data_IF_901170116826
#
_entry.id   IF_901170116826
#
_cell.length_a   1.000
_cell.length_b   1.000
_cell.length_c   1.000
_cell.angle_alpha   90.00
_cell.angle_beta   90.00
_cell.angle_gamma   90.00
#
_symmetry.space_group_name_H-M   'P 1'
#
loop_
_entity.id
_entity.type
_entity.pdbx_description
1 polymer ?
#
# COMPACT_ATOMS: atom_id res chain seq x y z
N UNK A 1 8.77 -1.12 -8.16
CA UNK A 1 8.50 -0.27 -9.28
C UNK A 1 8.12 1.11 -9.02
N UNK A 2 8.20 1.98 -9.59
CA UNK A 2 7.79 3.58 -8.95
C UNK A 2 7.17 3.77 -9.82
N UNK A 3 5.91 5.03 -9.73
CA UNK A 3 5.04 5.50 -10.74
C UNK A 3 4.73 6.77 -9.95
N UNK A 4 4.33 7.67 -11.19
CA UNK A 4 4.05 9.46 -10.60
C UNK A 4 2.31 8.74 -10.89
N UNK A 5 1.48 9.32 -10.34
CA UNK A 5 0.35 9.65 -10.60
C UNK A 5 -0.64 11.07 -9.97
N UNK A 6 -0.60 11.76 -10.91
CA UNK A 6 -1.32 13.27 -10.57
C UNK A 6 -0.21 14.00 -9.72
N UNK A 7 1.06 13.77 -10.16
CA UNK A 7 1.70 14.54 -9.54
C UNK A 7 2.71 13.67 -8.18
N UNK A 8 2.10 12.78 -7.33
CA UNK A 8 2.40 12.25 -6.37
C UNK A 8 3.21 10.85 -7.03
N UNK A 9 4.31 10.15 -5.95
CA UNK A 9 5.09 9.72 -6.06
C UNK A 9 4.25 8.13 -5.38
N UNK A 10 4.22 7.07 -6.32
CA UNK A 10 3.50 5.74 -5.89
C UNK A 10 4.56 5.00 -6.27
N UNK A 11 4.78 4.44 -5.31
CA UNK A 11 5.71 2.85 -5.00
C UNK A 11 4.51 1.34 -4.99
N UNK A 12 5.31 0.58 -6.26
CA UNK A 12 4.64 -0.84 -6.34
C UNK A 12 5.64 -1.86 -5.66
N UNK A 13 5.33 -2.52 -4.76
CA UNK A 13 6.38 -3.62 -4.59
C UNK A 13 5.66 -5.01 -4.78
N UNK A 14 6.79 -5.92 -4.87
CA UNK A 14 6.85 -7.33 -5.29
C UNK A 14 7.24 -7.96 -3.96
N UNK A 15 7.40 -7.81 -3.01
CA UNK A 15 8.12 -8.51 -2.06
C UNK A 15 7.79 -7.37 -1.02
N UNK A 16 7.75 -7.91 0.13
CA UNK A 16 7.78 -6.54 1.80
C UNK A 16 9.60 -6.04 2.07
N UNK A 17 10.60 -7.16 1.35
CA UNK A 17 11.92 -6.04 1.71
C UNK A 17 11.95 -5.06 0.74
N UNK A 18 11.41 -5.20 -0.80
CA UNK A 18 11.49 -3.76 -1.50
C UNK A 18 10.68 -2.93 -0.86
N UNK A 19 9.49 -3.18 -0.59
CA UNK A 19 8.71 -2.28 0.63
C UNK A 19 9.10 -1.25 1.23
N UNK A 20 9.66 -2.02 2.31
CA UNK A 20 10.48 -1.39 3.35
C UNK A 20 11.39 -0.66 2.06
N UNK A 21 11.92 -1.19 1.40
CA UNK A 21 13.45 -0.10 0.80
C UNK A 21 12.66 0.81 -0.20
N UNK A 22 12.25 0.89 -0.93
CA UNK A 22 11.17 1.76 -1.70
C UNK A 22 11.10 2.95 -0.92
N UNK A 23 10.44 2.68 0.34
CA UNK A 23 10.08 3.28 1.34
C UNK A 23 10.74 4.55 1.86
N UNK A 24 12.06 3.75 2.45
CA UNK A 24 13.37 4.43 3.05
C UNK A 24 13.86 5.50 1.89
N UNK A 25 14.12 4.70 0.46
CA UNK A 25 14.68 5.34 -0.38
C UNK A 25 14.09 6.68 -1.24
N UNK A 26 12.62 6.15 -1.83
CA UNK A 26 12.10 7.06 -2.35
C UNK A 26 11.12 8.38 -1.73
N UNK A 27 10.85 7.89 -0.29
CA UNK A 27 9.70 8.51 0.27
C UNK A 27 8.42 8.65 -0.41
N UNK A 28 7.90 7.62 -0.88
CA UNK A 28 6.33 7.84 -2.12
C UNK A 28 5.28 8.46 -1.16
N UNK A 29 4.49 8.54 -1.47
CA UNK A 29 2.93 8.80 -1.11
C UNK A 29 2.21 8.36 -0.64
N UNK A 30 2.73 7.28 -1.38
CA UNK A 30 1.56 5.82 -1.21
C UNK A 30 2.48 4.49 -2.02
N UNK A 31 2.11 3.43 -1.55
CA UNK A 31 2.47 2.49 -1.09
C UNK A 31 1.34 1.43 -1.74
N UNK A 32 1.20 0.74 -3.00
CA UNK A 32 0.89 -0.17 -3.27
C UNK A 32 1.42 -1.18 -2.52
N UNK A 33 0.34 -2.34 -1.78
CA UNK A 33 1.10 -3.58 -1.47
C UNK A 33 0.11 -4.95 -1.27
N UNK A 34 0.53 -6.09 -2.23
CA UNK A 34 0.19 -6.97 -2.04
C UNK A 34 0.44 -7.80 -0.66
N UNK A 35 -1.52 -8.01 0.08
CA UNK A 35 -1.37 -9.02 1.26
C UNK A 35 -0.54 -10.05 0.92
N UNK A 36 -0.43 -10.96 0.34
CA UNK A 36 0.49 -12.56 -0.16
C UNK A 36 1.71 -11.64 -1.04
N UNK A 37 2.87 -11.88 0.06
CA UNK A 37 3.85 -11.43 -0.45
C UNK A 37 4.95 -12.34 -0.15
N UNK A 38 5.81 -12.99 -1.43
CA UNK A 38 6.94 -14.31 -0.48
C UNK A 38 7.38 -14.23 0.23
N UNK A 39 8.30 -12.86 0.62
CA UNK A 39 8.79 -13.12 2.20
C UNK A 39 7.83 -12.88 3.44
N UNK A 40 7.02 -11.79 3.40
CA UNK A 40 6.39 -11.49 4.50
C UNK A 40 4.71 -11.09 4.28
N UNK A 41 3.79 -11.47 5.67
CA UNK A 41 3.01 -10.82 5.38
C UNK A 41 2.72 -9.69 5.21
N UNK A 42 1.86 -9.22 4.09
CA UNK A 42 1.71 -7.51 3.85
C UNK A 42 0.73 -6.41 4.91
N UNK A 43 0.17 -7.61 5.82
CA UNK A 43 -0.11 -6.76 6.94
C UNK A 43 1.19 -6.46 7.92
N UNK A 44 2.04 -7.33 8.15
CA UNK A 44 3.52 -7.09 8.61
C UNK A 44 3.88 -6.16 8.21
N UNK A 45 3.79 -5.72 6.60
CA UNK A 45 4.62 -4.99 6.32
C UNK A 45 4.48 -3.19 6.32
N UNK A 46 2.71 -3.46 6.16
CA UNK A 46 1.85 -2.33 6.33
C UNK A 46 2.56 -1.63 8.16
N UNK A 47 2.47 -2.77 9.06
CA UNK A 47 3.07 -2.58 10.16
C UNK A 47 4.46 -1.52 10.28
N UNK A 48 5.04 -2.04 9.38
CA UNK A 48 6.70 -2.12 9.55
C UNK A 48 6.43 -0.19 8.63
N UNK A 49 6.02 -0.63 7.58
CA UNK A 49 5.74 0.97 7.18
C UNK A 49 5.57 2.18 8.36
N UNK A 50 4.06 2.07 8.90
CA UNK A 50 4.08 3.21 9.67
C UNK A 50 4.93 3.26 10.71
N UNK A 51 5.45 2.34 11.22
CA UNK A 51 6.68 2.71 12.14
C UNK A 51 8.08 4.01 11.71
N UNK A 52 7.98 4.04 10.21
CA UNK A 52 8.92 4.96 9.92
C UNK A 52 8.61 6.05 10.18
N UNK A 53 9.69 6.96 9.93
CA UNK A 53 9.56 8.44 10.02
C UNK A 53 8.72 9.47 8.87
N UNK A 54 9.05 8.63 7.81
CA UNK A 54 7.96 8.86 6.64
C UNK A 54 6.82 7.54 6.33
N UNK A 55 5.45 8.01 6.84
CA UNK A 55 4.20 7.69 6.74
C UNK A 55 3.49 7.45 5.06
N UNK A 56 3.80 6.61 4.16
CA UNK A 56 3.36 6.39 3.14
C UNK A 56 1.78 5.97 3.29
N UNK A 57 0.55 6.36 2.43
CA UNK A 57 -0.39 5.79 2.20
C UNK A 57 -0.09 4.70 2.05
N UNK A 58 -1.23 3.44 2.45
CA UNK A 58 -1.16 2.05 2.27
C UNK A 58 -2.12 1.80 1.70
N UNK A 59 -2.02 1.71 0.62
CA UNK A 59 -3.21 0.50 -0.20
C UNK A 59 -2.65 -0.85 0.11
N UNK A 60 -3.29 -1.45 0.35
CA UNK A 60 -3.70 -3.60 0.36
C UNK A 60 -4.32 -3.61 -0.72
N UNK A 61 -3.87 -4.77 -1.71
CA UNK A 61 -3.96 -5.40 -3.16
C UNK A 61 -4.22 -6.98 -2.56
N UNK A 62 -5.06 -7.63 -3.22
CA UNK A 62 -4.92 -9.09 -3.64
C UNK A 62 -6.18 -9.32 -4.07
N UNK A 63 -5.77 -10.93 -5.41
CA UNK A 63 -6.50 -11.35 -5.61
C UNK A 63 -7.72 -12.07 -5.16
N UNK A 64 -7.87 -11.93 -3.96
CA UNK A 64 -9.02 -12.61 -2.43
C UNK A 64 -9.99 -11.27 -2.58
N UNK A 65 -11.02 -11.16 -2.12
CA UNK A 65 -11.99 -10.57 -1.21
C UNK A 65 -11.37 -10.01 -0.15
N UNK A 66 -12.03 -8.99 0.58
CA UNK A 66 -12.01 -8.28 1.52
C UNK A 66 -12.43 -8.85 2.64
N UNK A 67 -13.46 -10.00 2.34
CA UNK A 67 -14.38 -10.84 3.34
C UNK A 67 -13.53 -11.59 3.61
N UNK A 68 -12.28 -12.25 2.95
CA UNK A 68 -11.18 -13.59 3.22
C UNK A 68 -10.58 -12.77 4.29
N UNK A 69 -10.42 -11.98 4.42
CA UNK A 69 -9.23 -11.71 5.68
C UNK A 69 -10.22 -11.25 7.28
N UNK A 70 -11.55 -11.25 6.78
CA UNK A 70 -11.54 -11.00 8.22
C UNK A 70 -11.92 -9.24 8.79
N UNK A 71 -11.41 -9.20 9.96
CA UNK A 71 -11.04 -7.91 10.64
C UNK A 71 -9.55 -6.96 10.32
N UNK A 72 -8.83 -8.07 10.14
CA UNK A 72 -7.34 -7.81 9.73
C UNK A 72 -6.86 -6.33 8.90
N UNK A 73 -7.55 -6.19 7.79
CA UNK A 73 -7.42 -5.00 6.64
C UNK A 73 -7.98 -3.65 7.82
N UNK A 74 -8.89 -4.02 8.66
CA UNK A 74 -9.22 -2.72 9.52
C UNK A 74 -8.52 -2.58 10.56
N UNK A 75 -8.11 -3.46 11.08
CA UNK A 75 -7.02 -3.68 12.23
C UNK A 75 -5.35 -3.10 11.67
N UNK A 76 -5.35 -2.96 10.51
CA UNK A 76 -3.63 -2.91 9.93
C UNK A 76 -4.06 -1.33 10.01
N UNK A 77 -2.70 -0.87 9.38
CA UNK A 77 -2.53 0.77 9.11
C UNK A 77 -2.83 1.12 8.10
N UNK A 78 -3.49 0.56 7.02
CA UNK A 78 -3.54 1.04 5.44
C UNK A 78 -4.81 1.75 5.66
N UNK A 79 -4.89 2.71 4.85
CA UNK A 79 -5.87 3.58 4.26
C UNK A 79 -7.15 3.15 3.88
N UNK A 80 -6.25 1.63 2.75
CA UNK A 80 -7.93 0.85 2.81
C UNK A 80 -7.25 -0.75 1.52
N UNK A 81 -8.20 -1.07 0.91
CA UNK A 81 -8.38 -2.07 0.06
C UNK A 81 -8.62 -2.05 -1.06
N UNK A 82 -8.22 -2.41 -2.30
CA UNK A 82 -8.61 -2.60 -3.85
C UNK A 82 -8.58 -4.17 -4.16
N UNK A 83 -9.13 -4.86 -4.38
CA UNK A 83 -8.92 -6.17 -4.98
C UNK A 83 -8.02 -5.53 -6.55
N UNK A 84 -7.61 -6.85 -7.14
CA UNK A 84 -6.81 -7.05 -8.05
C UNK A 84 -7.53 -5.96 -9.53
N UNK A 85 -8.72 -6.73 -10.01
CA UNK A 85 -9.45 -6.34 -10.84
C UNK A 85 -9.96 -5.08 -10.56
N UNK A 86 -9.87 -4.71 -9.64
CA UNK A 86 -10.34 -2.72 -9.43
C UNK A 86 -9.42 -1.66 -9.30
N UNK A 87 -7.76 -1.97 -9.41
CA UNK A 87 -6.91 -1.31 -9.23
C UNK A 87 -6.68 -0.70 -10.62
N UNK A 88 -6.85 0.10 -10.67
CA UNK A 88 -6.91 1.49 -11.53
C UNK A 88 -6.40 2.48 -10.84
N UNK A 89 -5.81 3.86 -11.41
CA UNK A 89 -5.04 5.05 -11.47
C UNK A 89 -6.25 5.70 -10.60
N UNK A 90 -7.73 5.94 -11.11
CA UNK A 90 -8.47 6.89 -10.44
C UNK A 90 -9.08 6.39 -9.00
N UNK A 91 -8.81 4.94 -8.68
CA UNK A 91 -9.31 4.20 -7.81
C UNK A 91 -8.17 4.85 -6.76
N UNK A 92 -6.28 4.56 -7.02
CA UNK A 92 -5.50 5.39 -6.27
C UNK A 92 -5.59 6.49 -6.04
N UNK A 93 -6.10 7.21 -6.93
CA UNK A 93 -6.24 8.74 -6.85
C UNK A 93 -7.15 9.59 -5.48
N UNK A 94 -7.87 7.84 -5.90
CA UNK A 94 -9.11 8.66 -4.39
C UNK A 94 -8.57 8.62 -3.14
N UNK A 95 -7.37 7.57 -3.10
CA UNK A 95 -6.69 7.56 -1.57
C UNK A 95 -5.38 8.95 -1.45
N UNK A 96 -5.26 8.89 -2.74
CA UNK A 96 -4.49 10.43 -2.50
C UNK A 96 -5.06 11.73 -2.43
N UNK A 97 -5.94 11.92 -2.40
CA UNK A 97 -6.72 13.09 -2.37
C UNK A 97 -7.24 13.29 -0.98
N UNK A 98 -7.58 12.10 -0.14
CA UNK A 98 -7.79 12.09 0.78
C UNK A 98 -6.92 12.36 2.06
N UNK A 99 -5.61 12.78 1.35
CA UNK A 99 -4.42 13.37 2.49
C UNK A 99 -5.01 14.42 3.20
N UNK A 100 -4.51 14.49 4.02
CA UNK A 100 -4.62 16.07 4.43
C UNK A 100 -3.40 17.14 3.96
N UNK A 101 -3.47 18.42 3.62
CA UNK A 101 -2.43 19.08 3.70
C UNK A 101 -1.18 19.45 4.19
#
# INVERSE_FOLDING_TARGET
>A
MMLELAGFTVAEAASGAEATQAARAIRPCLVLLDIQLPDFDGFEVARRLAEQDHRPVIVLTSTREASDYGGQIAASPAAGFLPKDQLSGAALRGFLESIPP
#
